data_IF_803999064865
#
_entry.id   IF_803999064865
#
_cell.length_a   1.000
_cell.length_b   1.000
_cell.length_c   1.000
_cell.angle_alpha   90.00
_cell.angle_beta   90.00
_cell.angle_gamma   90.00
#
_symmetry.space_group_name_H-M   'P 1'
#
loop_
_entity.id
_entity.type
_entity.pdbx_description
1 polymer ?
#
# COMPACT_ATOMS: atom_id res chain seq x y z
N UNK A 1 -3.02 2.23 -24.10
CA UNK A 1 -4.28 2.34 -23.93
C UNK A 1 -4.73 1.13 -22.94
N UNK A 2 -4.91 1.68 -21.02
CA UNK A 2 -4.56 0.75 -20.12
C UNK A 2 -5.64 0.92 -19.03
N UNK A 3 -6.20 1.79 -19.24
CA UNK A 3 -7.09 2.68 -18.17
C UNK A 3 -8.38 1.98 -18.56
N UNK A 4 -9.02 1.48 -17.67
CA UNK A 4 -10.02 0.38 -17.49
C UNK A 4 -10.29 -1.25 -18.18
N UNK A 5 -9.06 -1.34 -18.51
CA UNK A 5 -8.76 -2.98 -18.91
C UNK A 5 -8.19 -3.46 -17.94
N UNK A 6 -7.72 -3.10 -17.24
CA UNK A 6 -6.89 -4.04 -15.93
C UNK A 6 -6.77 -3.41 -14.70
N UNK A 7 -6.70 -4.82 -13.76
CA UNK A 7 -6.90 -4.57 -12.59
C UNK A 7 -5.76 -4.06 -11.84
N UNK A 8 -5.58 -2.93 -11.19
CA UNK A 8 -4.43 -2.77 -10.56
C UNK A 8 -4.70 -2.67 -8.72
N UNK A 9 -3.61 -3.94 -8.30
CA UNK A 9 -3.72 -4.28 -6.84
C UNK A 9 -2.58 -3.23 -6.41
N UNK A 10 -2.20 -2.93 -5.26
CA UNK A 10 -1.50 -1.68 -4.40
C UNK A 10 -1.51 -2.18 -3.64
N UNK A 11 -0.48 -2.84 -2.91
CA UNK A 11 -0.11 -3.28 -1.16
C UNK A 11 0.37 -1.78 -0.43
N UNK A 12 0.35 -0.91 0.43
CA UNK A 12 1.18 -0.05 1.19
C UNK A 12 1.15 -0.01 2.44
N UNK A 13 2.15 0.40 3.48
CA UNK A 13 1.72 0.42 4.60
C UNK A 13 1.39 1.96 5.00
N UNK A 14 1.31 2.67 4.26
CA UNK A 14 0.51 4.02 4.54
C UNK A 14 -0.50 4.51 4.01
N UNK A 15 -1.42 5.23 4.73
CA UNK A 15 -2.76 5.92 4.22
C UNK A 15 -3.01 6.43 2.80
N UNK A 16 -3.85 6.03 2.11
CA UNK A 16 -3.67 7.40 0.33
C UNK A 16 -3.05 8.73 0.88
N UNK A 17 -3.76 8.90 2.30
CA UNK A 17 -3.84 10.21 1.92
C UNK A 17 -2.15 10.95 2.35
N UNK A 18 -1.19 10.21 2.97
CA UNK A 18 0.40 10.28 2.90
C UNK A 18 0.85 10.18 1.31
N UNK A 19 0.55 10.11 0.90
CA UNK A 19 0.73 9.53 -0.30
C UNK A 19 1.55 10.86 -1.51
N UNK A 20 0.54 12.07 -1.43
CA UNK A 20 0.99 13.03 -2.25
C UNK A 20 2.03 13.41 -1.38
N UNK A 21 2.64 13.58 -0.19
CA UNK A 21 3.63 14.14 0.34
C UNK A 21 5.01 13.17 0.26
N UNK A 22 4.77 11.87 -0.63
CA UNK A 22 6.09 10.99 -0.90
C UNK A 22 6.16 11.22 -2.84
N UNK A 23 5.36 11.69 -3.14
CA UNK A 23 5.58 11.86 -4.32
C UNK A 23 6.21 13.10 -4.76
N UNK A 24 6.92 13.47 -5.32
CA UNK A 24 8.21 14.43 -5.46
C UNK A 24 7.39 15.84 -6.55
N UNK A 25 6.35 15.49 -7.10
CA UNK A 25 5.09 16.30 -7.71
C UNK A 25 3.88 15.95 -7.24
N UNK A 26 3.25 16.75 -5.91
CA UNK A 26 2.26 16.97 -5.71
C UNK A 26 1.02 17.31 -6.83
N UNK A 27 0.90 17.83 -7.52
CA UNK A 27 -0.13 18.12 -8.61
C UNK A 27 0.09 17.02 -9.17
N UNK A 28 0.93 16.02 -9.98
CA UNK A 28 0.94 14.90 -10.79
C UNK A 28 0.30 13.47 -9.65
N UNK A 29 1.06 13.90 -8.35
CA UNK A 29 0.91 13.08 -7.12
C UNK A 29 -0.87 12.66 -7.13
N UNK A 30 -1.00 13.70 -6.70
CA UNK A 30 -2.74 13.92 -6.41
C UNK A 30 -3.71 14.12 -7.60
N UNK A 31 -3.27 14.12 -9.07
CA UNK A 31 -4.30 13.65 -9.86
C UNK A 31 -4.17 11.90 -10.26
N UNK A 32 -2.99 11.26 -9.91
CA UNK A 32 -2.62 9.60 -9.94
C UNK A 32 -3.58 9.13 -8.76
N UNK A 33 -3.67 9.64 -7.70
CA UNK A 33 -4.09 9.25 -6.92
C UNK A 33 -5.79 9.38 -6.71
N UNK A 34 -6.36 10.37 -7.71
CA UNK A 34 -7.85 10.43 -7.41
C UNK A 34 -7.96 10.17 -8.70
N UNK A 35 -7.49 9.02 -9.74
CA UNK A 35 -7.63 8.31 -10.83
C UNK A 35 -7.80 6.89 -10.11
N UNK A 36 -6.91 6.40 -9.18
CA UNK A 36 -6.85 5.28 -8.43
C UNK A 36 -7.87 5.03 -7.23
N UNK A 37 -8.52 6.05 -6.65
CA UNK A 37 -8.98 6.21 -6.02
C UNK A 37 -10.96 6.11 -6.18
N UNK A 38 -11.09 6.98 -7.37
CA UNK A 38 -12.40 7.18 -7.88
C UNK A 38 -13.04 5.65 -7.92
N UNK A 39 -12.38 4.41 -8.37
CA UNK A 39 -13.15 3.28 -8.60
C UNK A 39 -11.99 2.51 -7.88
N UNK A 40 -11.30 2.22 -6.52
CA UNK A 40 -11.33 1.19 -5.41
C UNK A 40 -11.97 0.91 -4.46
N UNK A 41 -11.46 -0.38 -4.44
CA UNK A 41 -12.19 -0.73 -2.94
C UNK A 41 -10.69 -0.84 -2.00
N UNK A 42 -10.77 -0.29 -0.39
CA UNK A 42 -10.16 0.27 -0.07
C UNK A 42 -9.85 -1.10 1.49
N UNK A 43 -8.91 -2.39 0.91
CA UNK A 43 -9.03 -3.18 2.19
C UNK A 43 -7.64 -3.19 3.44
N UNK A 44 -8.39 -2.68 4.88
CA UNK A 44 -7.74 -2.18 5.58
C UNK A 44 -6.64 -3.78 5.89
N UNK A 45 -5.62 -3.38 6.26
CA UNK A 45 -4.98 -4.85 7.22
C UNK A 45 -4.56 -4.72 8.91
N UNK A 46 -5.33 -4.99 9.65
CA UNK A 46 -4.96 -4.80 11.13
C UNK A 46 -4.58 -6.28 11.31
N UNK A 47 -3.85 -6.09 12.48
CA UNK A 47 -3.58 -7.65 13.57
C UNK A 47 -1.71 -7.77 13.50
N UNK A 48 -1.10 -8.60 13.96
CA UNK A 48 0.12 -8.99 14.40
C UNK A 48 0.90 -9.71 12.62
N UNK A 49 1.80 -8.70 12.73
CA UNK A 49 2.88 -9.29 11.96
C UNK A 49 3.07 -10.44 11.63
N UNK A 50 3.13 -11.30 10.41
CA UNK A 50 2.68 -12.44 10.29
C UNK A 50 4.32 -12.68 10.14
N UNK A 51 5.31 -12.63 9.90
CA UNK A 51 6.90 -12.43 10.08
C UNK A 51 7.32 -12.60 11.77
N UNK A 52 6.37 -11.85 12.33
CA UNK A 52 6.70 -11.39 14.16
C UNK A 52 6.59 -12.91 14.79
N UNK A 53 4.89 -13.01 14.46
CA UNK A 53 4.29 -14.27 14.61
C UNK A 53 4.92 -15.76 14.89
N UNK A 54 5.68 -15.88 13.40
CA UNK A 54 6.29 -17.11 13.24
C UNK A 54 7.84 -17.00 12.94
N UNK A 55 8.60 -16.02 13.89
CA UNK A 55 9.41 -16.00 14.11
C UNK A 55 10.14 -16.74 14.74
N UNK A 56 10.63 -17.92 14.08
CA UNK A 56 11.93 -18.19 14.76
C UNK A 56 13.44 -18.23 15.56
N UNK A 57 13.40 -18.17 16.48
CA UNK A 57 14.50 -17.39 17.31
C UNK A 57 15.71 -18.11 16.38
N UNK A 58 16.51 -17.37 16.22
CA UNK A 58 17.88 -18.12 15.62
C UNK A 58 18.46 -18.47 16.77
N UNK A 59 18.26 -17.93 17.76
CA UNK A 59 19.30 -18.44 19.10
C UNK A 59 18.38 -19.31 19.91
N UNK A 60 17.04 -20.31 19.55
CA UNK A 60 16.79 -21.28 20.14
C UNK A 60 17.33 -22.64 21.30
N UNK A 61 18.56 -21.96 21.49
CA UNK A 61 19.88 -23.14 22.06
C UNK A 61 21.23 -22.30 22.50
N UNK A 62 21.38 -21.40 22.75
CA UNK A 62 22.78 -20.80 23.53
C UNK A 62 22.97 -20.39 25.14
#
# INVERSE_FOLDING_TARGET
QIYESTSIIITTNKKPSDWSKQLDDEVIATALLDRLLYHCEVINFSGESYRLKNRKTIFEGS
#
